data_IF_914164885576
#
_entry.id   IF_914164885576
#
_cell.length_a   1.000
_cell.length_b   1.000
_cell.length_c   1.000
_cell.angle_alpha   90.00
_cell.angle_beta   90.00
_cell.angle_gamma   90.00
#
_symmetry.space_group_name_H-M   'P 1'
#
loop_
_entity.id
_entity.type
_entity.pdbx_description
1 polymer ?
#
# COMPACT_ATOMS: atom_id res chain seq x y z
N UNK A 1 17.83 25.57 61.00
CA UNK A 1 18.00 24.94 60.06
C UNK A 1 16.94 24.12 58.85
N UNK A 2 16.14 24.49 58.20
CA UNK A 2 16.22 25.45 56.93
C UNK A 2 14.47 25.15 56.29
N UNK A 3 14.00 26.44 56.42
CA UNK A 3 12.86 26.24 55.40
C UNK A 3 12.36 26.06 53.88
N UNK A 4 11.49 25.89 53.73
CA UNK A 4 10.81 26.33 52.48
C UNK A 4 10.57 24.98 51.10
N UNK A 5 9.68 25.08 50.28
CA UNK A 5 8.80 25.84 49.83
C UNK A 5 7.59 25.18 49.02
N UNK A 6 6.38 25.43 49.82
CA UNK A 6 5.30 25.26 48.87
C UNK A 6 4.86 26.22 47.66
N UNK A 7 4.72 24.97 46.31
CA UNK A 7 4.59 25.75 44.85
C UNK A 7 2.95 25.60 44.72
N UNK A 8 2.07 26.76 45.06
CA UNK A 8 0.58 26.91 44.39
C UNK A 8 0.52 26.34 43.27
N UNK A 9 -0.40 25.88 42.68
CA UNK A 9 -1.09 25.58 40.86
C UNK A 9 -1.55 27.25 40.92
N UNK A 10 -0.65 27.66 40.07
CA UNK A 10 -1.80 28.87 39.02
C UNK A 10 -2.80 28.46 38.71
N UNK A 11 -3.99 29.24 38.64
CA UNK A 11 -4.93 29.20 37.50
C UNK A 11 -5.33 30.57 37.33
N UNK A 12 -5.58 30.47 35.79
CA UNK A 12 -6.02 31.11 34.51
C UNK A 12 -5.78 32.58 34.83
N UNK A 13 -6.16 33.63 33.41
CA UNK A 13 -7.32 34.30 32.99
C UNK A 13 -7.68 33.68 31.86
N UNK A 14 -8.71 33.89 31.79
CA UNK A 14 -9.89 33.99 31.02
C UNK A 14 -9.38 34.77 29.90
N UNK A 15 -9.35 35.12 28.69
CA UNK A 15 -10.08 35.79 27.71
C UNK A 15 -10.50 35.20 26.47
N UNK A 16 -11.59 35.56 26.34
CA UNK A 16 -12.86 35.18 25.49
C UNK A 16 -12.03 36.34 23.55
N UNK A 17 -11.85 35.69 22.50
CA UNK A 17 -11.67 35.77 21.92
C UNK A 17 -11.99 35.16 20.23
N UNK A 18 -12.64 35.17 19.91
CA UNK A 18 -12.92 34.26 18.53
C UNK A 18 -12.09 34.45 17.24
N UNK A 19 -11.92 33.23 17.17
CA UNK A 19 -10.91 33.01 15.86
C UNK A 19 -11.09 31.75 15.27
N UNK A 20 -11.77 31.37 14.59
CA UNK A 20 -11.68 30.09 13.82
C UNK A 20 -10.65 30.07 12.87
N UNK A 21 -9.42 29.75 13.02
CA UNK A 21 -8.66 29.88 12.32
C UNK A 21 -9.20 28.07 10.88
N UNK A 22 -9.87 28.97 9.97
CA UNK A 22 -9.92 27.34 9.00
C UNK A 22 -9.16 26.76 8.66
N UNK A 23 -9.87 25.34 8.44
CA UNK A 23 -9.64 23.82 8.16
C UNK A 23 -8.99 23.99 6.33
N UNK A 24 -8.00 24.10 5.72
CA UNK A 24 -8.27 24.57 4.77
C UNK A 24 -9.57 23.76 3.61
N UNK A 25 -10.03 24.53 3.00
CA UNK A 25 -11.49 24.01 2.42
C UNK A 25 -11.16 22.44 1.29
N UNK A 26 -12.45 21.88 1.34
CA UNK A 26 -12.39 20.64 0.36
C UNK A 26 -12.28 20.89 -0.96
N UNK A 27 -11.61 20.55 -1.52
CA UNK A 27 -12.48 20.62 -2.80
C UNK A 27 -12.27 19.69 -3.69
N UNK A 28 -13.12 19.25 -4.46
CA UNK A 28 -13.71 17.92 -5.15
C UNK A 28 -14.98 17.09 -4.70
N UNK A 29 -16.43 17.37 -5.58
CA UNK A 29 -16.64 15.95 -5.17
C UNK A 29 -16.71 15.23 -6.19
N UNK A 30 -16.68 14.07 -5.69
CA UNK A 30 -16.58 12.83 -6.48
C UNK A 30 -17.80 11.92 -5.85
N UNK A 31 -18.50 11.41 -6.35
CA UNK A 31 -19.74 10.52 -5.77
C UNK A 31 -19.29 9.44 -5.40
N UNK A 32 -18.93 9.18 -4.47
CA UNK A 32 -18.39 8.02 -3.37
C UNK A 32 -19.25 7.83 -2.64
N UNK A 33 -20.22 7.02 -1.81
CA UNK A 33 -20.36 6.56 -1.23
C UNK A 33 -19.58 6.67 0.37
N UNK A 34 -19.81 8.16 1.13
CA UNK A 34 -18.75 8.35 2.50
C UNK A 34 -18.75 6.70 2.93
N UNK A 35 -17.63 6.29 3.32
CA UNK A 35 -17.83 4.75 4.50
C UNK A 35 -17.87 5.79 5.71
N UNK A 36 -18.54 5.07 6.12
CA UNK A 36 -18.44 5.55 7.74
C UNK A 36 -17.65 5.36 8.50
N UNK A 37 -16.83 6.40 8.43
CA UNK A 37 -15.43 6.43 8.92
C UNK A 37 -15.83 6.10 10.43
N UNK A 38 -15.36 5.17 11.02
CA UNK A 38 -15.76 4.88 12.74
C UNK A 38 -14.35 5.45 12.71
N UNK A 39 -14.29 6.36 13.64
CA UNK A 39 -13.00 7.25 14.20
C UNK A 39 -12.01 6.27 15.02
N UNK A 40 -12.23 5.45 15.23
CA UNK A 40 -11.33 4.46 16.06
C UNK A 40 -10.18 3.77 14.70
N UNK A 41 -10.80 4.04 13.36
CA UNK A 41 -10.07 2.90 12.49
C UNK A 41 -9.15 4.13 12.03
N UNK A 42 -7.66 3.44 11.37
CA UNK A 42 -7.38 4.11 10.54
C UNK A 42 -7.41 4.48 9.21
N UNK A 43 -7.22 5.81 8.18
CA UNK A 43 -7.97 5.64 6.84
C UNK A 43 -6.63 5.15 6.12
N UNK A 44 -7.25 3.77 5.39
CA UNK A 44 -5.91 3.26 4.02
C UNK A 44 -6.09 3.67 3.08
N UNK A 45 -6.63 4.96 2.92
CA UNK A 45 -7.57 5.73 1.54
C UNK A 45 -7.47 5.38 0.35
N UNK A 46 -8.67 4.42 0.87
CA UNK A 46 -9.41 3.61 -0.26
C UNK A 46 -10.08 4.41 -1.44
N UNK A 47 -10.80 5.15 -0.57
CA UNK A 47 -11.12 6.44 -1.38
C UNK A 47 -10.56 7.46 -2.22
N UNK A 48 -9.29 7.03 -2.18
CA UNK A 48 -8.17 7.48 -3.18
C UNK A 48 -7.83 6.95 -4.23
N UNK A 49 -7.96 5.58 -4.07
CA UNK A 49 -8.13 5.19 -5.69
C UNK A 49 -8.73 6.10 -6.79
N UNK A 50 -8.02 5.60 -8.02
CA UNK A 50 -8.46 5.46 -8.71
C UNK A 50 -8.69 4.18 -10.28
N UNK A 51 -9.11 3.58 -10.04
CA UNK A 51 -9.34 2.40 -10.70
C UNK A 51 -9.19 2.15 -12.24
N UNK A 52 -10.13 3.58 -12.75
CA UNK A 52 -10.55 3.83 -14.14
C UNK A 52 -9.21 4.07 -14.67
N UNK A 53 -8.20 4.13 -14.26
CA UNK A 53 -6.79 4.52 -14.88
C UNK A 53 -6.06 3.46 -15.30
N UNK A 54 -6.71 2.21 -15.25
CA UNK A 54 -6.31 1.04 -15.20
C UNK A 54 -7.25 -0.25 -16.44
N UNK A 55 -8.66 0.79 -16.45
CA UNK A 55 -9.35 0.12 -17.34
C UNK A 55 -8.45 0.22 -18.55
N UNK A 56 -9.18 -1.16 -19.61
CA UNK A 56 -8.64 -0.96 -20.73
C UNK A 56 -9.21 -0.31 -22.11
N UNK A 57 -8.85 0.51 -22.56
CA UNK A 57 -9.32 1.58 -23.73
C UNK A 57 -10.13 0.67 -24.83
N UNK A 58 -9.62 -0.76 -25.04
CA UNK A 58 -10.26 -1.34 -26.17
C UNK A 58 -11.23 -2.52 -25.10
N UNK A 59 -11.77 -2.42 -23.79
CA UNK A 59 -12.86 -2.89 -23.24
C UNK A 59 -14.41 -2.80 -24.03
N UNK A 60 -15.05 -4.14 -23.78
CA UNK A 60 -16.08 -3.90 -24.39
C UNK A 60 -17.69 -3.02 -23.42
N UNK A 61 -16.98 -2.39 -22.72
CA UNK A 61 -17.59 -1.73 -21.85
C UNK A 61 -16.72 -0.29 -21.50
N UNK A 62 -16.99 1.00 -21.05
CA UNK A 62 -17.28 2.11 -20.74
C UNK A 62 -16.70 1.41 -18.93
N UNK A 63 -16.16 2.31 -18.08
CA UNK A 63 -15.71 2.15 -17.18
C UNK A 63 -16.70 2.14 -15.83
N UNK A 64 -17.76 3.09 -16.39
CA UNK A 64 -18.34 3.93 -15.65
C UNK A 64 -19.83 2.60 -15.68
N UNK A 65 -20.06 2.16 -16.75
CA UNK A 65 -21.32 0.81 -17.27
C UNK A 65 -20.47 -0.04 -15.90
N UNK A 66 -19.19 -0.57 -16.25
CA UNK A 66 -18.52 -2.14 -15.38
C UNK A 66 -18.88 -1.76 -14.41
N UNK A 67 -18.35 -0.37 -13.32
CA UNK A 67 -18.57 -0.50 -12.16
C UNK A 67 -19.39 -0.19 -11.43
N UNK A 68 -20.75 0.21 -12.38
CA UNK A 68 -22.09 0.32 -11.78
C UNK A 68 -22.52 -1.30 -11.43
N UNK A 69 -22.45 -2.31 -12.56
CA UNK A 69 -22.83 -3.36 -13.10
C UNK A 69 -21.90 -4.34 -11.96
N UNK A 70 -20.96 -4.28 -11.43
CA UNK A 70 -19.97 -4.58 -10.69
C UNK A 70 -20.78 -4.53 -9.05
N UNK A 71 -20.44 -3.31 -8.68
CA UNK A 71 -21.30 -2.63 -7.65
C UNK A 71 -23.17 -3.31 -7.19
N UNK A 72 -23.62 -3.71 -8.00
CA UNK A 72 -24.70 -3.80 -8.37
C UNK A 72 -25.13 -5.34 -7.94
N UNK A 73 -24.03 -6.03 -8.51
CA UNK A 73 -23.69 -7.82 -8.63
C UNK A 73 -24.10 -8.20 -9.93
N UNK A 74 -24.41 -7.60 -10.97
CA UNK A 74 -24.98 -7.50 -12.19
C UNK A 74 -24.05 -8.01 -13.28
N UNK A 75 -22.68 -8.30 -12.61
CA UNK A 75 -20.87 -8.83 -13.57
C UNK A 75 -20.78 -9.37 -12.44
N UNK A 76 -19.82 -10.35 -12.78
CA UNK A 76 -18.61 -10.58 -12.13
C UNK A 76 -17.16 -10.34 -12.44
N UNK A 77 -16.23 -10.84 -12.25
CA UNK A 77 -14.91 -10.44 -12.94
C UNK A 77 -14.69 -11.38 -13.60
N UNK A 78 -15.20 -12.52 -13.53
CA UNK A 78 -14.87 -13.84 -13.63
C UNK A 78 -15.30 -13.70 -15.61
N UNK A 79 -16.43 -13.20 -15.89
CA UNK A 79 -17.39 -12.69 -16.83
C UNK A 79 -16.49 -12.15 -17.52
N UNK A 80 -15.76 -11.15 -17.26
CA UNK A 80 -15.04 -10.03 -18.00
C UNK A 80 -13.85 -11.12 -18.51
N UNK A 81 -13.97 -11.74 -20.09
CA UNK A 81 -12.95 -12.93 -19.99
C UNK A 81 -12.04 -11.76 -21.18
N UNK A 82 -12.31 -10.59 -21.40
CA UNK A 82 -11.51 -9.42 -22.37
C UNK A 82 -10.86 -9.09 -21.59
N UNK A 83 -10.40 -8.94 -20.15
CA UNK A 83 -9.20 -8.87 -19.08
C UNK A 83 -8.48 -10.08 -19.56
N UNK A 84 -7.32 -10.02 -19.18
CA UNK A 84 -5.88 -11.20 -19.09
C UNK A 84 -6.58 -11.49 -18.04
N UNK A 85 -6.25 -12.96 -17.29
CA UNK A 85 -6.35 -13.51 -16.14
C UNK A 85 -5.65 -12.29 -15.06
N UNK A 86 -4.49 -12.26 -15.06
CA UNK A 86 -3.72 -11.20 -14.27
C UNK A 86 -4.11 -10.39 -13.85
N UNK A 87 -4.90 -9.44 -14.93
CA UNK A 87 -5.85 -8.25 -14.44
C UNK A 87 -7.22 -8.45 -13.81
N UNK A 88 -7.56 -9.48 -14.54
CA UNK A 88 -9.15 -9.82 -13.50
C UNK A 88 -8.70 -10.01 -11.47
N UNK A 89 -7.37 -10.62 -11.72
CA UNK A 89 -6.95 -11.10 -10.17
C UNK A 89 -6.36 -9.31 -9.70
N UNK A 90 -5.58 -8.60 -10.44
CA UNK A 90 -5.19 -7.39 -10.11
C UNK A 90 -6.72 -6.51 -9.80
N UNK A 91 -7.52 -6.69 -10.72
CA UNK A 91 -9.20 -6.13 -9.85
C UNK A 91 -9.89 -6.31 -8.49
N UNK A 92 -9.59 -8.01 -8.93
CA UNK A 92 -10.39 -8.44 -7.92
C UNK A 92 -9.60 -7.69 -6.40
N UNK A 93 -8.45 -7.62 -6.49
CA UNK A 93 -7.92 -7.21 -5.08
C UNK A 93 -8.22 -6.03 -4.83
N UNK A 94 -8.56 -4.93 -5.87
CA UNK A 94 -8.37 -3.60 -5.86
C UNK A 94 -10.07 -3.34 -5.50
N UNK A 95 -11.10 -4.09 -5.85
CA UNK A 95 -12.28 -3.84 -5.91
C UNK A 95 -12.99 -4.28 -4.64
N UNK A 96 -12.22 -5.07 -3.86
CA UNK A 96 -12.95 -5.48 -2.73
C UNK A 96 -11.74 -5.43 -1.33
N UNK A 97 -11.49 -4.53 -1.58
CA UNK A 97 -10.33 -4.38 -0.28
C UNK A 97 -10.93 -4.59 1.17
N UNK A 98 -11.53 -4.28 1.35
CA UNK A 98 -13.09 -5.21 2.26
C UNK A 98 -12.53 -6.76 2.91
N UNK A 99 -12.36 -7.61 2.05
CA UNK A 99 -12.71 -8.96 2.30
C UNK A 99 -11.24 -9.79 2.77
N UNK A 100 -9.60 -8.74 2.48
CA UNK A 100 -9.08 -8.74 2.98
C UNK A 100 -8.05 -7.96 4.01
N UNK A 101 -8.69 -6.73 3.79
CA UNK A 101 -7.41 -5.75 4.65
C UNK A 101 -7.80 -6.20 6.12
N UNK A 102 -6.57 -5.75 6.98
CA UNK A 102 -7.33 -6.09 8.47
C UNK A 102 -7.65 -4.61 8.54
N UNK A 103 -8.82 -4.61 9.87
CA UNK A 103 -9.03 -3.62 10.62
C UNK A 103 -7.61 -2.84 11.59
N UNK A 104 -7.44 -2.13 10.82
CA UNK A 104 -6.27 -1.27 11.40
C UNK A 104 -6.94 -0.19 12.60
N UNK A 105 -6.35 -0.17 13.48
CA UNK A 105 -6.86 0.82 14.86
C UNK A 105 -6.26 2.23 14.22
N UNK A 106 -7.14 3.40 14.70
CA UNK A 106 -6.51 4.77 15.06
C UNK A 106 -5.94 4.79 15.93
N UNK A 107 -4.32 4.54 16.30
CA UNK A 107 -3.39 5.17 16.75
C UNK A 107 -2.76 5.89 16.82
N UNK A 108 -2.51 6.84 18.15
CA UNK A 108 -1.46 7.87 17.90
C UNK A 108 -0.15 7.88 18.42
N UNK A 109 0.21 6.63 18.67
CA UNK A 109 1.56 6.33 19.49
C UNK A 109 2.20 5.21 18.19
N UNK A 110 3.29 6.02 17.51
CA UNK A 110 4.17 5.51 16.36
C UNK A 110 4.40 3.87 16.95
N UNK A 111 4.50 2.86 15.72
CA UNK A 111 4.98 1.10 16.11
C UNK A 111 6.11 1.63 15.55
N UNK A 112 7.15 1.77 15.77
CA UNK A 112 8.18 1.55 15.03
C UNK A 112 8.55 -0.01 14.99
N UNK A 113 8.92 -0.42 13.64
CA UNK A 113 9.63 -2.11 13.16
C UNK A 113 10.77 -1.21 12.42
N UNK A 114 12.17 -2.41 13.19
CA UNK A 114 13.94 -1.69 12.37
C UNK A 114 13.80 -1.67 11.50
N UNK A 115 13.95 -0.20 10.99
CA UNK A 115 14.55 -0.16 9.32
C UNK A 115 15.61 -0.91 8.57
N UNK A 116 15.12 -1.70 7.87
CA UNK A 116 16.08 -2.31 7.50
C UNK A 116 15.11 -2.51 5.93
N UNK A 117 15.68 -4.25 4.94
CA UNK A 117 15.39 -4.21 3.73
C UNK A 117 14.23 -5.71 3.84
N UNK A 118 13.34 -5.49 3.69
CA UNK A 118 12.37 -6.78 3.83
C UNK A 118 12.04 -7.43 2.79
N UNK A 119 12.41 -8.86 2.81
CA UNK A 119 12.40 -9.79 1.58
C UNK A 119 10.77 -10.28 0.99
N UNK A 120 10.48 -9.88 0.43
CA UNK A 120 8.79 -10.15 -0.59
C UNK A 120 9.12 -11.29 -1.59
N UNK A 121 8.63 -12.66 -1.12
CA UNK A 121 8.50 -13.71 -2.10
C UNK A 121 10.05 -13.93 -2.95
N UNK A 122 11.07 -14.09 -1.90
CA UNK A 122 12.47 -15.03 -2.31
C UNK A 122 13.01 -13.74 -3.52
N UNK A 123 12.94 -12.45 -3.29
CA UNK A 123 13.39 -11.34 -4.19
C UNK A 123 14.87 -11.72 -4.84
N UNK A 124 15.03 -11.94 -6.20
CA UNK A 124 16.24 -11.92 -6.96
C UNK A 124 16.86 -10.57 -7.36
N UNK A 125 17.80 -10.61 -8.29
CA UNK A 125 18.75 -9.06 -8.54
C UNK A 125 17.82 -8.10 -9.52
N UNK A 126 16.53 -8.88 -9.71
CA UNK A 126 15.71 -7.92 -11.08
C UNK A 126 14.41 -7.79 -10.47
N UNK A 127 14.42 -8.40 -8.81
CA UNK A 127 13.03 -7.66 -8.15
C UNK A 127 12.61 -6.58 -8.18
N UNK A 128 11.74 -6.09 -7.87
CA UNK A 128 11.11 -4.69 -8.04
C UNK A 128 11.39 -3.94 -6.71
N UNK A 129 11.84 -2.87 -6.29
CA UNK A 129 12.37 -2.13 -5.02
C UNK A 129 11.03 -1.01 -4.55
N UNK A 130 10.01 -1.73 -3.72
CA UNK A 130 9.71 -0.71 -2.92
C UNK A 130 9.92 0.02 -1.37
N UNK A 131 9.39 1.18 -1.57
CA UNK A 131 9.91 2.10 -0.55
C UNK A 131 8.49 2.29 0.53
N UNK A 132 8.82 2.39 2.02
CA UNK A 132 8.00 2.60 2.99
C UNK A 132 8.54 3.42 3.97
N UNK A 133 7.93 3.63 5.15
CA UNK A 133 7.96 4.07 6.37
C UNK A 133 8.19 3.20 7.32
N UNK A 134 8.96 2.81 8.49
CA UNK A 134 9.47 1.91 8.89
C UNK A 134 8.16 1.47 10.03
N UNK A 135 6.51 1.78 9.63
CA UNK A 135 5.82 1.46 10.80
C UNK A 135 5.21 0.32 10.91
N UNK A 136 4.76 -0.64 11.77
CA UNK A 136 4.30 -1.90 11.62
C UNK A 136 2.78 -2.27 11.08
N UNK A 137 2.40 -1.56 11.36
CA UNK A 137 0.48 -1.45 10.51
C UNK A 137 1.18 -0.95 9.46
N UNK A 138 1.64 -0.08 8.59
CA UNK A 138 2.07 0.02 7.10
C UNK A 138 2.47 -1.05 6.86
N UNK A 139 3.97 -2.00 7.42
CA UNK A 139 4.32 -3.02 6.98
C UNK A 139 3.20 -4.20 6.79
N UNK A 140 2.72 -4.44 8.16
CA UNK A 140 1.16 -5.62 8.31
C UNK A 140 0.49 -5.38 6.55
N UNK A 141 0.22 -4.17 6.62
CA UNK A 141 -0.46 -3.78 5.37
C UNK A 141 -0.03 -4.36 4.25
N UNK A 142 1.11 -3.91 3.75
CA UNK A 142 2.25 -4.08 2.49
C UNK A 142 2.21 -5.57 2.18
N UNK A 143 2.28 -5.92 3.57
CA UNK A 143 2.94 -7.64 3.21
C UNK A 143 1.15 -8.59 3.10
N UNK A 144 -0.06 -7.91 3.57
CA UNK A 144 -1.04 -8.12 3.45
C UNK A 144 -1.98 -7.53 1.81
N UNK A 145 -1.20 -7.26 1.33
CA UNK A 145 -1.67 -6.97 -0.25
C UNK A 145 -0.58 -8.28 -0.91
N UNK A 146 0.37 -7.88 -0.80
CA UNK A 146 1.98 -8.45 -1.20
C UNK A 146 1.23 -10.12 -1.01
N UNK A 147 1.02 -10.47 -0.15
CA UNK A 147 -0.08 -12.16 -0.22
C UNK A 147 -0.80 -12.60 -1.17
N UNK A 148 -1.36 -11.86 -1.98
CA UNK A 148 -1.88 -12.05 -3.07
C UNK A 148 -1.79 -12.23 -4.00
N UNK A 149 -0.26 -12.40 -4.41
CA UNK A 149 0.64 -12.38 -5.41
C UNK A 149 1.88 -13.35 -4.77
N UNK A 150 2.66 -13.64 -6.18
CA UNK A 150 4.17 -13.88 -6.38
C UNK A 150 4.87 -13.06 -6.94
N UNK A 151 4.71 -11.87 -6.94
CA UNK A 151 5.39 -10.77 -7.39
C UNK A 151 6.73 -10.72 -6.64
N UNK A 152 7.93 -10.92 -6.82
CA UNK A 152 9.06 -10.52 -5.98
C UNK A 152 9.35 -9.32 -5.40
N UNK A 153 9.67 -9.23 -4.73
CA UNK A 153 10.37 -7.56 -4.47
C UNK A 153 11.26 -7.33 -3.29
N UNK A 154 11.85 -6.38 -3.32
CA UNK A 154 12.40 -6.10 -1.85
C UNK A 154 11.61 -4.44 -1.19
N UNK A 155 11.27 -4.57 -0.49
CA UNK A 155 10.79 -3.62 0.63
C UNK A 155 11.76 -2.85 1.16
N UNK A 156 12.57 -1.59 1.48
CA UNK A 156 12.86 -0.57 1.65
C UNK A 156 11.94 0.16 2.63
N UNK A 157 12.38 -0.14 3.99
CA UNK A 157 11.78 0.66 5.21
C UNK A 157 13.15 1.74 5.79
N UNK A 158 12.29 2.81 5.32
CA UNK A 158 13.36 4.11 5.79
C UNK A 158 12.54 4.74 7.29
N UNK A 159 13.64 5.01 8.04
CA UNK A 159 13.46 4.87 9.44
C UNK A 159 12.89 6.92 9.78
N UNK A 160 11.64 6.37 9.72
CA UNK A 160 10.91 7.75 9.88
C UNK A 160 10.14 7.76 11.75
N UNK A 161 10.70 7.29 12.19
CA UNK A 161 10.54 7.39 13.73
C UNK A 161 9.06 6.11 13.78
N UNK A 162 8.92 5.63 13.02
CA UNK A 162 8.20 4.44 13.43
C UNK A 162 6.67 4.87 12.87
N UNK A 163 6.70 6.38 12.47
CA UNK A 163 5.21 7.13 11.81
C UNK A 163 4.86 6.10 10.32
N UNK A 164 3.73 6.45 9.84
CA UNK A 164 3.05 5.52 8.79
C UNK A 164 3.35 7.05 7.77
N UNK A 165 3.16 6.57 6.51
CA UNK A 165 4.10 7.22 5.48
C UNK A 165 3.16 8.47 5.36
N UNK A 166 1.78 8.53 5.40
CA UNK A 166 1.29 10.10 6.04
C UNK A 166 2.02 11.35 6.96
N UNK A 167 1.73 10.33 7.79
CA UNK A 167 2.37 10.81 9.10
C UNK A 167 3.77 11.96 9.28
N UNK A 168 4.75 10.87 8.37
CA UNK A 168 6.15 10.93 8.33
C UNK A 168 6.31 12.18 7.01
N UNK A 169 5.21 12.37 6.45
CA UNK A 169 5.68 13.62 5.50
C UNK A 169 4.76 15.13 6.07
N UNK A 170 3.94 14.49 6.94
CA UNK A 170 2.81 15.94 7.84
C UNK A 170 4.54 16.03 8.82
N UNK A 171 5.06 15.68 9.67
CA UNK A 171 6.48 15.62 10.35
C UNK A 171 7.98 15.87 9.65
N UNK A 172 7.43 15.61 8.54
CA UNK A 172 8.83 15.77 8.17
C UNK A 172 9.93 14.94 8.15
N UNK A 173 9.71 14.11 8.90
CA UNK A 173 10.38 12.55 9.03
C UNK A 173 11.03 11.47 7.75
N UNK A 174 10.50 11.74 6.46
CA UNK A 174 10.98 11.46 5.37
C UNK A 174 11.03 11.68 4.75
N UNK A 175 12.38 12.04 4.59
CA UNK A 175 13.46 12.63 3.61
C UNK A 175 14.15 12.16 2.57
N UNK A 176 14.76 13.22 1.39
CA UNK A 176 16.13 12.56 0.84
C UNK A 176 16.74 11.75 1.48
N UNK A 177 17.24 12.51 2.50
CA UNK A 177 18.90 12.37 3.15
C UNK A 177 18.17 10.97 3.78
N UNK A 178 17.40 10.58 4.72
CA UNK A 178 16.70 9.45 5.14
C UNK A 178 16.82 8.32 4.32
N UNK A 179 16.30 8.20 3.23
CA UNK A 179 16.14 7.25 1.79
C UNK A 179 17.21 7.05 1.55
N UNK A 180 18.13 8.07 1.11
CA UNK A 180 19.51 8.07 1.10
C UNK A 180 20.43 7.65 1.76
N UNK A 181 20.43 7.35 3.32
CA UNK A 181 20.40 6.62 4.43
C UNK A 181 20.43 5.40 4.07
N UNK A 182 18.48 4.58 3.95
CA UNK A 182 18.52 3.52 3.97
C UNK A 182 18.71 2.70 2.82
N UNK A 183 19.41 3.40 1.64
CA UNK A 183 19.35 2.76 0.74
C UNK A 183 20.94 1.98 0.72
N UNK A 184 22.06 3.08 1.59
CA UNK A 184 23.34 2.71 1.78
C UNK A 184 23.39 1.43 2.87
N UNK A 185 22.79 2.16 4.10
CA UNK A 185 22.93 0.96 5.35
C UNK A 185 21.79 -0.56 4.81
N UNK A 186 21.24 -0.56 4.24
CA UNK A 186 20.54 -1.72 3.56
C UNK A 186 21.36 -2.72 2.68
N UNK A 187 22.33 -2.09 2.43
CA UNK A 187 23.20 -2.67 1.15
C UNK A 187 22.52 -3.01 -0.51
N UNK A 188 20.97 -2.79 -0.67
CA UNK A 188 20.24 -2.89 -1.92
C UNK A 188 21.01 -2.76 -2.90
N UNK A 189 21.56 -2.04 -3.24
CA UNK A 189 22.18 -1.15 -4.17
C UNK A 189 23.54 -2.31 -4.80
N UNK A 190 23.80 -3.37 -3.97
CA UNK A 190 24.63 -4.86 -4.52
C UNK A 190 23.61 -6.22 -4.68
N UNK A 191 22.27 -6.06 -4.50
CA UNK A 191 20.83 -6.91 -4.65
C UNK A 191 20.14 -6.66 -5.26
N UNK A 192 20.28 -5.62 -6.23
CA UNK A 192 19.49 -5.69 -7.44
C UNK A 192 20.68 -4.68 -8.67
N UNK A 193 20.25 -5.45 -9.83
CA UNK A 193 21.25 -5.07 -11.13
C UNK A 193 20.78 -3.45 -11.87
N UNK A 194 19.52 -3.37 -11.14
CA UNK A 194 18.66 -2.12 -11.80
C UNK A 194 18.94 -0.95 -10.36
N UNK A 195 18.78 0.68 -11.22
CA UNK A 195 18.54 1.75 -10.37
C UNK A 195 17.04 2.22 -9.86
N UNK A 196 16.22 1.70 -9.82
CA UNK A 196 14.90 1.99 -10.20
C UNK A 196 14.05 1.50 -8.38
N UNK A 197 13.40 2.78 -8.00
CA UNK A 197 12.70 2.32 -6.65
C UNK A 197 11.15 2.84 -6.59
N UNK A 198 10.29 2.26 -6.13
CA UNK A 198 8.56 2.68 -6.42
C UNK A 198 8.84 3.36 -5.22
N UNK A 199 8.14 4.73 -4.71
CA UNK A 199 7.82 5.21 -3.26
C UNK A 199 6.19 5.61 -3.29
N UNK A 200 5.86 5.64 -1.71
CA UNK A 200 4.47 5.78 -1.96
C UNK A 200 3.92 7.15 -2.49
N UNK A 201 2.64 6.77 -3.08
CA UNK A 201 1.94 7.91 -3.97
C UNK A 201 2.06 9.41 -2.83
N UNK A 202 2.18 9.03 -1.73
CA UNK A 202 1.81 10.26 -0.85
C UNK A 202 3.25 10.81 -0.79
N UNK A 203 4.38 10.71 -0.78
CA UNK A 203 5.52 10.94 -1.15
C UNK A 203 6.14 11.50 -2.60
N UNK A 204 4.73 11.68 -3.65
CA UNK A 204 4.94 12.11 -4.51
C UNK A 204 5.74 13.68 -4.95
N UNK A 205 5.42 14.80 -3.79
CA UNK A 205 6.21 16.13 -4.21
C UNK A 205 7.22 16.15 -3.72
N UNK A 206 8.18 15.04 -2.97
CA UNK A 206 9.83 14.31 -3.02
C UNK A 206 10.45 13.91 -3.89
N UNK A 207 9.37 13.49 -5.27
CA UNK A 207 9.96 12.30 -5.67
C UNK A 207 11.18 13.29 -6.46
N UNK A 208 11.49 14.38 -7.63
CA UNK A 208 12.58 15.03 -7.66
C UNK A 208 13.73 15.19 -7.07
N UNK A 209 13.68 15.67 -5.22
CA UNK A 209 14.70 15.27 -4.24
C UNK A 209 14.81 13.95 -3.81
N UNK A 210 13.71 12.75 -4.01
CA UNK A 210 14.48 11.61 -4.02
C UNK A 210 15.15 11.33 -4.76
N UNK A 211 15.13 11.49 -6.40
CA UNK A 211 15.45 10.89 -7.34
C UNK A 211 17.37 12.12 -7.65
N UNK A 212 17.36 12.99 -6.76
CA UNK A 212 18.45 14.08 -7.47
C UNK A 212 19.18 13.39 -5.74
N UNK A 213 19.08 12.81 -4.95
CA UNK A 213 19.88 12.52 -3.19
C UNK A 213 20.14 11.23 -3.72
N UNK A 214 19.42 9.98 -4.21
CA UNK A 214 19.98 8.97 -4.35
C UNK A 214 20.43 8.60 -5.81
N UNK A 215 20.07 9.20 -6.47
CA UNK A 215 20.50 9.01 -8.22
C UNK A 215 20.03 7.66 -8.70
N UNK A 216 18.93 7.41 -8.18
CA UNK A 216 18.16 6.17 -8.79
C UNK A 216 16.54 6.91 -9.12
N UNK A 217 16.44 6.05 -10.04
CA UNK A 217 14.80 6.36 -11.11
C UNK A 217 14.07 5.94 -9.58
N UNK A 218 13.03 7.08 -9.61
CA UNK A 218 12.37 6.96 -8.87
C UNK A 218 10.62 7.49 -9.42
N UNK A 219 9.98 5.84 -9.46
CA UNK A 219 8.37 5.97 -10.21
C UNK A 219 7.88 5.71 -8.46
N UNK A 220 6.49 6.94 -8.67
CA UNK A 220 5.46 7.44 -7.36
C UNK A 220 4.58 6.23 -7.98
N UNK A 221 4.23 5.46 -7.02
CA UNK A 221 3.39 4.36 -6.68
C UNK A 221 2.43 5.04 -6.23
N UNK A 222 1.27 4.36 -6.08
CA UNK A 222 -0.22 4.96 -5.73
C UNK A 222 -0.43 5.31 -4.32
N UNK A 223 -1.50 5.73 -3.87
CA UNK A 223 -1.57 6.47 -2.49
C UNK A 223 -1.83 5.28 -1.50
N UNK A 224 -3.32 4.87 -2.09
CA UNK A 224 -3.73 3.31 -1.40
C UNK A 224 -2.92 1.87 -1.74
N UNK A 225 -2.70 1.40 -0.53
CA UNK A 225 -1.66 -0.03 -1.01
C UNK A 225 -2.80 -1.01 -2.02
N UNK A 226 -4.02 -0.98 -1.75
CA UNK A 226 -4.97 -2.02 -2.43
C UNK A 226 -4.61 -1.83 -3.78
N UNK A 227 -3.99 -0.66 -4.41
CA UNK A 227 -4.14 -0.44 -5.58
C UNK A 227 -3.08 -0.63 -6.51
N UNK A 228 -1.59 -1.08 -6.03
CA UNK A 228 -0.47 -1.78 -5.82
C UNK A 228 -0.69 -2.91 -7.21
N UNK A 229 -1.29 -3.98 -7.17
CA UNK A 229 -1.63 -5.01 -8.26
C UNK A 229 -1.53 -4.57 -9.11
N UNK A 230 -2.81 -3.56 -9.27
CA UNK A 230 -2.91 -2.56 -11.07
C UNK A 230 -2.28 -1.56 -11.71
N UNK A 231 -1.41 -1.10 -10.42
CA UNK A 231 0.05 -0.24 -11.19
C UNK A 231 1.08 -1.31 -11.18
N UNK A 232 1.24 -2.07 -10.72
CA UNK A 232 2.42 -3.43 -10.88
C UNK A 232 1.79 -3.56 -12.66
N UNK A 233 0.80 -3.79 -12.81
CA UNK A 233 0.26 -4.26 -14.32
C UNK A 233 1.05 -5.53 -14.56
N UNK A 234 1.94 -5.43 -16.03
CA UNK A 234 2.56 -6.69 -16.17
C UNK A 234 3.81 -7.15 -15.57
N UNK A 235 3.77 -6.17 -14.33
CA UNK A 235 4.74 -7.09 -13.15
C UNK A 235 4.06 -7.73 -11.74
N UNK A 236 2.74 -7.45 -11.73
CA UNK A 236 2.59 -8.20 -10.73
C UNK A 236 1.95 -9.63 -11.03
N UNK A 237 2.35 -10.82 -10.82
CA UNK A 237 2.01 -12.64 -10.66
C UNK A 237 1.16 -12.49 -9.84
N UNK A 238 0.45 -13.16 -10.21
CA UNK A 238 -0.71 -13.71 -9.40
C UNK A 238 -0.26 -15.39 -8.80
N UNK A 239 -0.88 -16.26 -8.08
CA UNK A 239 -1.17 -17.60 -7.74
C UNK A 239 -1.07 -18.12 -8.72
N UNK A 240 -0.98 -19.36 -9.00
CA UNK A 240 -1.35 -20.24 -9.77
C UNK A 240 -2.40 -20.97 -9.71
N UNK A 241 -3.53 -20.55 -10.27
CA UNK A 241 -4.97 -21.38 -10.05
C UNK A 241 -4.80 -22.79 -10.19
N UNK A 242 -4.70 -23.43 -9.11
CA UNK A 242 -4.55 -24.45 -8.72
C UNK A 242 -6.22 -25.03 -9.49
N UNK A 243 -5.99 -25.75 -10.26
CA UNK A 243 -6.96 -26.40 -11.18
C UNK A 243 -7.09 -28.10 -10.57
N UNK A 244 -7.69 -27.91 -9.23
CA UNK A 244 -8.02 -29.73 -8.67
C UNK A 244 -8.84 -30.00 -10.04
N UNK A 245 -8.88 -31.04 -10.39
CA UNK A 245 -9.27 -32.05 -11.01
C UNK A 245 -9.21 -32.40 -12.43
N UNK A 246 -7.80 -33.63 -12.40
CA UNK A 246 -7.61 -34.08 -13.85
C UNK A 246 -7.25 -35.73 -12.96
N UNK A 247 -8.38 -36.54 -13.02
CA UNK A 247 -8.33 -38.13 -12.92
C UNK A 247 -7.26 -39.08 -11.96
N UNK A 248 -7.53 -39.80 -11.40
CA UNK A 248 -6.99 -40.40 -10.69
C UNK A 248 -6.53 -41.32 -11.70
N UNK A 249 -4.79 -41.68 -12.12
CA UNK A 249 -4.49 -42.97 -12.38
C UNK A 249 -5.30 -44.06 -13.40
N UNK A 250 -5.06 -44.48 -14.06
CA UNK A 250 -6.06 -45.51 -14.64
C UNK A 250 -5.31 -46.90 -14.50
N UNK A 251 -6.11 -48.09 -13.55
CA UNK A 251 -5.58 -48.54 -12.87
C UNK A 251 -5.52 -50.02 -13.76
N UNK A 252 -4.17 -50.16 -14.51
CA UNK A 252 -3.83 -51.27 -15.42
C UNK A 252 -3.90 -52.58 -14.43
N UNK A 253 -4.60 -52.96 -14.47
CA UNK A 253 -4.75 -54.95 -13.57
C UNK A 253 -4.11 -55.54 -14.52
N UNK A 254 -2.40 -55.52 -14.53
CA UNK A 254 -1.54 -56.38 -14.60
C UNK A 254 -1.55 -57.70 -13.95
N UNK A 255 -2.38 -58.79 -14.23
CA UNK A 255 -2.39 -60.10 -13.46
C UNK A 255 -1.90 -60.79 -13.78
N UNK A 256 -0.43 -61.05 -13.54
CA UNK A 256 0.62 -62.07 -13.91
C UNK A 256 0.27 -63.30 -13.22
N UNK A 257 -0.33 -64.29 -13.82
CA UNK A 257 0.21 -65.58 -13.28
C UNK A 257 0.79 -66.76 -13.31
N UNK A 258 1.81 -66.93 -12.52
CA UNK A 258 2.62 -67.85 -12.32
C UNK A 258 1.32 -69.21 -11.06
#
# INVERSE_FOLDING_TARGET
MGRALRIHPHAHPETTGAGTRDRPDRIGDGQGAPQTVNPLNAWLYLDRMDLRRYWPSEAPLPWEEFESRIKSGAISLDECVFLPPRTRHAFGIALHPERYLPLIPSITVPQPVAPDLFPLNEPGEDALVLVSANNRLTLDLLVTVWSHGLTRAYLLLVDCLGHTVDMSMIFGTFTPAKLTEALRSSGLAGRVKHRQMIVPGLTAPLAGDFRHATGWEVIVGPVCAAEIPLFLGDRWVPPEETSEGTTPPDGTAGNDRS
#
